data_IF_785529347581
#
_entry.id   IF_785529347581
#
_cell.length_a   1.000
_cell.length_b   1.000
_cell.length_c   1.000
_cell.angle_alpha   90.00
_cell.angle_beta   90.00
_cell.angle_gamma   90.00
#
_symmetry.space_group_name_H-M   'P 1'
#
loop_
_entity.id
_entity.type
_entity.pdbx_description
1 polymer ?
#
# COMPACT_ATOMS: atom_id res chain seq x y z
N UNK A 1 50.57 28.65 -29.96
CA UNK A 1 50.22 29.44 -28.81
C UNK A 1 49.12 28.56 -27.89
N UNK A 2 50.08 27.79 -26.91
CA UNK A 2 49.96 27.33 -26.00
C UNK A 2 48.96 27.61 -25.04
N UNK A 3 47.87 27.01 -24.60
CA UNK A 3 47.34 27.62 -23.89
C UNK A 3 47.65 27.51 -22.65
N UNK A 4 47.82 28.27 -21.92
CA UNK A 4 48.67 27.92 -20.22
C UNK A 4 47.03 28.16 -19.27
N UNK A 5 46.93 27.23 -19.23
CA UNK A 5 45.21 27.49 -17.97
C UNK A 5 45.66 27.20 -17.11
N UNK A 6 45.76 27.95 -16.21
CA UNK A 6 46.27 28.70 -14.84
C UNK A 6 45.60 27.22 -13.63
N UNK A 7 46.18 26.87 -12.73
CA UNK A 7 45.33 25.60 -11.47
C UNK A 7 44.10 26.44 -11.26
N UNK A 8 43.91 27.63 -11.10
CA UNK A 8 42.49 28.25 -10.81
C UNK A 8 41.52 28.21 -11.80
N UNK A 9 41.76 28.32 -13.11
CA UNK A 9 40.64 27.64 -14.42
C UNK A 9 40.25 26.85 -14.11
N UNK A 10 41.31 25.88 -13.64
CA UNK A 10 40.89 24.11 -14.11
C UNK A 10 39.95 24.22 -13.23
N UNK A 11 40.00 24.91 -11.65
CA UNK A 11 39.14 24.22 -10.56
C UNK A 11 37.84 25.42 -10.95
N UNK A 12 37.58 26.53 -11.49
CA UNK A 12 37.02 27.35 -11.70
C UNK A 12 35.83 26.24 -13.09
N UNK A 13 36.15 26.46 -13.90
CA UNK A 13 36.13 25.27 -14.71
C UNK A 13 35.28 23.74 -14.94
N UNK A 14 35.94 23.49 -13.29
CA UNK A 14 35.50 21.85 -12.96
C UNK A 14 34.40 22.36 -12.21
N UNK A 15 34.24 23.24 -11.25
CA UNK A 15 33.53 23.85 -10.62
C UNK A 15 31.98 23.75 -11.22
N UNK A 16 31.74 24.87 -12.41
CA UNK A 16 31.05 24.89 -13.13
C UNK A 16 30.71 23.96 -13.86
N UNK A 17 30.98 23.12 -14.84
CA UNK A 17 31.07 21.80 -14.94
C UNK A 17 30.26 20.74 -13.94
N UNK A 18 30.59 20.82 -12.94
CA UNK A 18 30.02 20.14 -12.15
C UNK A 18 28.47 20.74 -11.39
N UNK A 19 28.41 22.37 -11.58
CA UNK A 19 27.29 23.40 -11.42
C UNK A 19 26.44 23.09 -12.12
N UNK A 20 27.07 23.35 -13.61
CA UNK A 20 25.77 22.38 -14.49
C UNK A 20 25.47 21.61 -14.82
N UNK A 21 25.98 19.98 -14.46
CA UNK A 21 25.55 19.06 -14.47
C UNK A 21 25.10 18.31 -13.34
N UNK A 22 25.12 19.25 -12.18
CA UNK A 22 24.17 19.20 -10.99
C UNK A 22 22.90 19.60 -11.35
N UNK A 23 22.74 21.03 -12.16
CA UNK A 23 22.09 21.85 -12.55
C UNK A 23 21.14 21.08 -13.65
N UNK A 24 21.85 19.93 -14.90
CA UNK A 24 20.90 19.61 -15.95
C UNK A 24 20.29 18.40 -15.24
N UNK A 25 20.86 17.54 -13.98
CA UNK A 25 20.23 16.13 -13.44
C UNK A 25 19.10 17.09 -12.71
N UNK A 26 19.49 18.08 -12.07
CA UNK A 26 17.84 18.56 -10.64
C UNK A 26 17.08 18.73 -11.69
N UNK A 27 17.10 19.38 -13.31
CA UNK A 27 16.30 19.98 -13.73
C UNK A 27 15.30 18.56 -14.61
N UNK A 28 16.65 17.84 -14.76
CA UNK A 28 15.71 16.74 -15.70
C UNK A 28 14.99 15.22 -14.83
N UNK A 29 15.54 15.62 -13.77
CA UNK A 29 14.72 14.62 -12.51
C UNK A 29 13.94 15.47 -11.61
N UNK A 30 13.42 16.57 -12.01
CA UNK A 30 12.70 17.39 -10.82
C UNK A 30 11.41 16.99 -10.18
N UNK A 31 11.03 16.41 -10.75
CA UNK A 31 9.72 15.68 -10.60
C UNK A 31 9.69 14.13 -9.66
N UNK A 32 10.92 13.54 -9.67
CA UNK A 32 11.65 12.49 -8.63
C UNK A 32 11.99 12.86 -7.40
N UNK A 33 12.55 14.53 -7.67
CA UNK A 33 13.24 15.11 -5.90
C UNK A 33 12.34 15.90 -5.84
N UNK A 34 11.20 16.07 -6.32
CA UNK A 34 9.98 16.44 -5.12
C UNK A 34 9.35 16.16 -4.29
N UNK A 35 9.90 14.61 -4.20
CA UNK A 35 9.28 13.59 -2.91
C UNK A 35 10.92 12.96 -2.30
N UNK A 36 12.20 13.54 -2.62
CA UNK A 36 13.03 12.79 -1.76
C UNK A 36 13.80 14.32 -1.27
N UNK A 37 13.93 14.56 0.26
CA UNK A 37 14.80 15.57 1.11
C UNK A 37 16.07 15.23 0.85
N UNK A 38 17.04 16.35 1.27
CA UNK A 38 18.28 16.32 1.91
C UNK A 38 18.80 15.30 2.69
N UNK A 39 17.64 15.23 3.98
CA UNK A 39 18.08 13.69 4.89
C UNK A 39 17.80 12.60 3.96
N UNK A 40 17.13 12.43 2.84
CA UNK A 40 16.87 11.36 2.18
C UNK A 40 18.04 10.99 1.15
N UNK A 41 18.77 11.85 1.03
CA UNK A 41 19.94 11.73 -0.26
C UNK A 41 20.96 11.86 0.97
N UNK A 42 21.26 12.40 2.02
CA UNK A 42 22.16 11.95 2.78
C UNK A 42 22.18 10.16 2.97
N UNK A 43 20.94 9.92 3.76
CA UNK A 43 20.92 8.94 3.97
C UNK A 43 20.78 7.74 2.81
N UNK A 44 20.80 7.88 1.40
CA UNK A 44 21.39 7.08 -0.03
C UNK A 44 22.87 7.51 0.14
N UNK A 45 23.63 8.20 0.67
CA UNK A 45 24.73 8.40 0.23
C UNK A 45 25.67 7.62 1.50
N UNK A 46 25.51 8.29 2.72
CA UNK A 46 26.28 7.56 4.03
C UNK A 46 25.37 6.22 4.55
N UNK A 47 24.53 6.11 4.57
CA UNK A 47 23.73 4.88 5.09
C UNK A 47 23.75 4.90 6.31
N UNK A 48 22.05 4.37 6.47
CA UNK A 48 21.59 4.04 8.02
C UNK A 48 22.19 2.79 8.35
N UNK A 49 22.89 2.31 9.72
CA UNK A 49 23.18 0.92 9.91
C UNK A 49 21.66 -0.22 9.34
N UNK A 50 21.65 -0.74 7.68
CA UNK A 50 20.47 -1.55 7.78
C UNK A 50 20.74 -3.05 7.88
N UNK A 51 19.28 -3.19 8.32
CA UNK A 51 19.38 -4.53 8.39
C UNK A 51 20.28 -5.61 7.41
N UNK A 52 20.54 -6.54 7.68
CA UNK A 52 21.18 -7.93 6.52
C UNK A 52 20.10 -8.56 6.00
N UNK A 53 19.26 -7.72 5.06
CA UNK A 53 18.10 -8.25 4.12
C UNK A 53 19.09 -9.17 3.27
N UNK A 54 18.45 -10.25 2.72
CA UNK A 54 19.16 -11.17 1.66
C UNK A 54 20.32 -11.93 2.01
N UNK A 55 20.77 -11.39 3.49
CA UNK A 55 22.04 -12.63 3.76
C UNK A 55 21.14 -13.73 4.74
N UNK A 56 21.94 -14.75 3.60
CA UNK A 56 21.29 -16.62 4.43
C UNK A 56 20.01 -16.60 4.25
N UNK A 57 19.40 -16.14 3.43
CA UNK A 57 17.90 -16.35 2.76
C UNK A 57 17.78 -17.99 2.92
N UNK A 58 18.38 -19.02 2.35
CA UNK A 58 18.78 -20.17 1.93
C UNK A 58 18.64 -21.35 4.08
N UNK A 59 19.12 -19.89 4.70
CA UNK A 59 19.21 -20.38 6.14
C UNK A 59 17.79 -20.47 6.70
N UNK A 60 17.53 -21.18 8.03
CA UNK A 60 16.53 -21.88 8.65
C UNK A 60 16.28 -20.61 9.49
N UNK A 61 14.86 -20.12 9.43
CA UNK A 61 14.10 -19.09 9.59
C UNK A 61 14.74 -18.43 10.88
N UNK A 62 14.34 -19.50 12.16
CA UNK A 62 15.25 -19.01 13.49
C UNK A 62 16.78 -18.42 13.61
N UNK A 63 17.67 -19.12 12.83
CA UNK A 63 18.78 -18.27 12.56
C UNK A 63 18.59 -17.18 11.88
N UNK A 64 17.48 -16.50 10.72
CA UNK A 64 17.17 -15.12 10.31
C UNK A 64 17.36 -14.36 11.69
N UNK A 65 16.24 -15.15 11.96
CA UNK A 65 15.55 -14.23 13.56
C UNK A 65 16.83 -13.65 14.31
N UNK A 66 18.02 -14.66 14.47
CA UNK A 66 18.65 -14.12 15.75
C UNK A 66 19.18 -13.38 15.11
N UNK A 67 19.93 -13.43 14.04
CA UNK A 67 20.64 -12.12 12.94
C UNK A 67 19.60 -10.88 13.51
N UNK A 68 18.99 -10.79 13.36
CA UNK A 68 17.79 -9.31 13.28
C UNK A 68 18.21 -9.03 14.91
N UNK A 69 17.82 -10.09 15.70
CA UNK A 69 18.34 -9.78 17.34
C UNK A 69 19.28 -9.40 18.00
N UNK A 70 20.72 -10.06 16.98
CA UNK A 70 22.17 -9.39 17.15
C UNK A 70 21.99 -7.58 16.46
N UNK A 71 21.62 -7.65 15.33
CA UNK A 71 21.72 -6.43 15.16
C UNK A 71 20.74 -5.64 15.63
N UNK A 72 19.58 -5.74 16.52
CA UNK A 72 18.64 -4.57 17.08
C UNK A 72 19.56 -3.94 18.37
N UNK A 73 20.09 -5.48 19.06
CA UNK A 73 20.94 -5.40 20.65
C UNK A 73 22.70 -4.21 20.30
N UNK A 74 22.78 -4.41 18.95
CA UNK A 74 23.88 -3.52 18.02
C UNK A 74 23.58 -2.13 18.16
N UNK A 75 22.49 -2.14 17.67
CA UNK A 75 21.72 -0.97 17.69
C UNK A 75 21.34 -0.14 18.60
N UNK A 76 20.72 -0.82 19.69
CA UNK A 76 20.60 -0.43 21.12
C UNK A 76 21.44 0.20 22.00
N UNK A 77 23.03 -0.84 21.66
CA UNK A 77 24.56 -0.78 22.44
C UNK A 77 24.65 0.86 22.17
N UNK A 78 25.21 1.27 20.84
CA UNK A 78 25.46 2.30 20.04
C UNK A 78 24.68 3.66 20.37
N UNK A 79 23.20 3.45 20.84
CA UNK A 79 23.01 4.81 20.83
C UNK A 79 22.74 5.73 19.86
N UNK A 80 23.22 5.50 18.26
CA UNK A 80 22.90 6.28 17.62
C UNK A 80 21.34 6.13 16.86
N UNK A 81 20.53 5.20 16.87
CA UNK A 81 19.65 5.07 16.56
C UNK A 81 18.27 6.27 16.89
N UNK A 82 18.10 6.62 15.16
CA UNK A 82 17.32 7.69 14.94
C UNK A 82 16.10 7.42 15.79
N UNK A 83 15.63 8.46 16.32
CA UNK A 83 14.29 8.65 17.29
C UNK A 83 13.03 9.28 16.07
N UNK A 84 12.00 8.10 15.97
CA UNK A 84 11.20 8.99 15.00
C UNK A 84 10.43 9.95 15.59
N UNK A 85 10.04 11.23 14.85
CA UNK A 85 9.61 12.28 15.34
C UNK A 85 8.11 12.16 15.81
N UNK A 86 7.51 12.32 16.60
CA UNK A 86 6.03 12.77 16.84
C UNK A 86 4.90 13.24 15.75
N UNK A 87 3.97 12.47 15.76
CA UNK A 87 2.77 12.99 14.81
C UNK A 87 2.57 14.61 15.24
N UNK A 88 2.48 15.40 14.18
CA UNK A 88 1.82 16.54 13.91
C UNK A 88 0.30 16.51 15.26
N UNK A 89 0.11 17.44 15.74
CA UNK A 89 -1.22 17.72 16.83
C UNK A 89 -2.26 17.83 16.05
N UNK A 90 -2.16 18.40 14.42
CA UNK A 90 -3.60 18.48 14.14
C UNK A 90 -3.45 17.82 13.01
N UNK A 91 -2.97 16.49 12.76
CA UNK A 91 -3.54 15.89 11.87
C UNK A 91 -4.47 15.24 11.61
N UNK A 92 -5.28 14.68 11.19
CA UNK A 92 -6.87 14.05 11.02
C UNK A 92 -6.05 12.47 10.87
N UNK A 93 -7.12 11.37 11.68
CA UNK A 93 -7.19 10.13 11.91
C UNK A 93 -7.83 9.53 11.76
N UNK A 94 -8.30 8.18 10.92
CA UNK A 94 -9.38 7.31 10.62
C UNK A 94 -8.86 6.28 11.82
N UNK A 95 -9.91 4.84 11.91
CA UNK A 95 -9.70 4.48 12.74
C UNK A 95 -9.33 3.93 14.21
N UNK A 96 -8.95 5.62 14.69
CA UNK A 96 -8.62 5.65 16.33
C UNK A 96 -8.78 7.66 16.32
N UNK A 97 -8.24 7.57 17.83
CA UNK A 97 -8.37 8.51 17.95
C UNK A 97 -7.03 8.88 17.45
N UNK A 98 -5.98 10.48 17.37
CA UNK A 98 -4.96 10.49 17.42
C UNK A 98 -3.79 9.72 18.63
N UNK A 99 -2.58 9.25 18.30
CA UNK A 99 -2.03 8.66 18.82
C UNK A 99 -0.56 9.65 18.88
N UNK A 100 0.16 8.93 19.90
CA UNK A 100 1.85 9.02 20.44
C UNK A 100 2.83 8.45 20.35
N UNK A 101 3.62 8.76 19.87
CA UNK A 101 4.46 7.41 20.06
C UNK A 101 5.69 7.83 21.13
N UNK A 102 5.48 9.18 21.64
CA UNK A 102 6.43 9.19 23.26
C UNK A 102 5.50 10.09 23.80
N UNK A 103 5.92 10.18 25.26
CA UNK A 103 5.15 11.20 26.16
C UNK A 103 5.25 12.81 26.02
N UNK A 104 4.18 13.70 25.60
CA UNK A 104 4.85 14.84 26.26
C UNK A 104 4.89 14.92 27.50
N UNK A 105 5.83 15.75 28.20
CA UNK A 105 6.25 16.11 29.51
C UNK A 105 5.34 17.63 29.46
N UNK A 106 4.12 18.23 29.42
CA UNK A 106 4.20 19.51 29.56
C UNK A 106 4.71 20.23 30.29
N UNK A 107 5.76 21.12 30.26
CA UNK A 107 6.77 21.92 31.42
C UNK A 107 5.60 22.43 32.15
N UNK A 108 5.85 22.03 33.05
CA UNK A 108 4.38 23.24 33.96
C UNK A 108 4.06 23.08 35.15
N UNK A 109 4.20 21.22 35.76
CA UNK A 109 3.66 20.80 36.86
C UNK A 109 5.11 20.39 37.65
N UNK A 110 5.73 21.39 38.75
CA UNK A 110 6.49 20.73 39.79
C UNK A 110 5.72 20.63 41.43
N UNK A 111 5.93 19.70 41.65
CA UNK A 111 5.97 19.50 43.05
C UNK A 111 4.61 20.28 43.87
N UNK A 112 3.55 19.62 43.56
CA UNK A 112 2.24 19.94 44.74
C UNK A 112 2.10 18.87 45.36
N UNK A 113 2.65 18.14 46.87
CA UNK A 113 1.68 17.38 47.58
C UNK A 113 0.69 17.88 47.69
N UNK A 114 -0.33 16.56 47.17
CA UNK A 114 -2.12 16.80 47.01
C UNK A 114 -2.34 15.13 47.83
N UNK A 115 -2.81 15.87 49.23
CA UNK A 115 -3.50 14.71 49.87
C UNK A 115 -5.22 14.67 50.55
N UNK A 116 -5.53 15.33 49.37
CA UNK A 116 -7.22 15.31 49.31
C UNK A 116 -8.41 14.89 48.14
N UNK A 117 -9.52 14.41 48.14
CA UNK A 117 -10.17 13.75 47.06
C UNK A 117 -10.47 15.13 46.27
N UNK A 118 -10.61 16.66 46.31
CA UNK A 118 -10.27 17.29 45.25
C UNK A 118 -9.56 17.50 44.52
N UNK A 119 -8.47 17.46 44.86
CA UNK A 119 -7.07 17.75 44.18
C UNK A 119 -7.35 16.32 43.28
N UNK A 120 -7.85 15.54 43.22
CA UNK A 120 -7.79 14.12 42.17
C UNK A 120 -8.58 14.47 41.57
N UNK A 121 -9.94 15.41 41.66
CA UNK A 121 -10.95 15.75 40.78
C UNK A 121 -10.53 16.94 39.80
N UNK A 122 -9.39 17.81 40.30
CA UNK A 122 -8.41 18.86 39.55
C UNK A 122 -7.86 18.64 38.72
N UNK A 123 -6.98 16.99 39.21
CA UNK A 123 -6.15 16.05 38.36
C UNK A 123 -6.86 15.78 37.12
N UNK A 124 -7.75 15.37 37.34
CA UNK A 124 -8.72 14.83 36.57
C UNK A 124 -9.24 15.50 35.30
N UNK A 125 -9.33 16.71 36.25
CA UNK A 125 -9.74 17.67 35.03
C UNK A 125 -8.68 18.31 34.31
N UNK A 126 -7.81 18.01 34.71
CA UNK A 126 -6.45 18.81 34.27
C UNK A 126 -5.63 17.98 33.08
N UNK A 127 -6.04 16.28 33.27
CA UNK A 127 -5.74 14.89 32.77
C UNK A 127 -6.61 15.43 31.09
N UNK A 128 -7.67 15.70 31.35
CA UNK A 128 -8.97 16.03 30.37
C UNK A 128 -8.67 17.44 29.68
N UNK A 129 -7.75 18.05 30.68
CA UNK A 129 -7.92 19.85 29.94
C UNK A 129 -6.54 19.73 29.18
N UNK A 130 -5.17 19.29 29.51
CA UNK A 130 -3.58 19.01 29.41
C UNK A 130 -3.67 18.02 28.61
N UNK A 131 -4.51 17.16 28.32
CA UNK A 131 -4.47 15.31 27.63
C UNK A 131 -3.80 15.11 27.84
N UNK A 132 -2.81 15.10 29.19
CA UNK A 132 -1.89 13.91 29.97
C UNK A 132 -2.34 12.41 29.44
N UNK A 133 -1.96 11.77 28.47
CA UNK A 133 -2.97 10.70 27.64
C UNK A 133 -1.38 9.62 28.34
N UNK A 134 -1.60 8.42 28.60
CA UNK A 134 -0.38 7.66 28.22
C UNK A 134 0.22 7.67 26.77
N UNK A 135 1.25 7.38 26.37
CA UNK A 135 1.86 7.74 25.59
C UNK A 135 0.98 6.30 24.26
N UNK A 136 0.57 6.23 23.89
CA UNK A 136 -0.33 5.01 22.99
C UNK A 136 0.22 3.92 22.60
N UNK A 137 1.85 4.19 22.00
CA UNK A 137 2.34 3.29 21.45
C UNK A 137 3.79 2.53 21.77
N UNK A 138 3.96 3.54 22.92
CA UNK A 138 5.08 3.46 24.36
C UNK A 138 5.05 1.79 24.35
N UNK A 139 6.03 1.33 24.78
CA UNK A 139 6.20 -0.24 24.79
C UNK A 139 5.45 -1.33 23.74
N UNK A 140 5.14 -0.54 22.28
CA UNK A 140 4.93 -1.20 21.22
C UNK A 140 5.84 -1.56 20.16
N UNK A 141 5.64 -2.60 19.72
CA UNK A 141 6.53 -2.62 17.87
C UNK A 141 5.81 -2.28 16.95
N UNK A 142 5.85 -1.03 16.07
CA UNK A 142 5.15 -0.38 15.24
C UNK A 142 5.73 -0.19 14.06
N UNK A 143 5.19 -1.03 13.07
CA UNK A 143 5.34 -0.65 11.86
C UNK A 143 4.12 0.37 11.02
N UNK A 144 5.17 1.93 10.54
CA UNK A 144 4.65 2.56 9.94
C UNK A 144 4.68 2.00 7.88
N UNK A 145 3.24 2.43 7.81
CA UNK A 145 3.32 1.71 6.80
C UNK A 145 3.43 3.73 5.98
N UNK A 146 3.96 3.68 4.97
CA UNK A 146 4.60 4.86 4.21
C UNK A 146 3.77 4.65 2.71
N UNK A 147 2.18 4.99 2.68
CA UNK A 147 1.13 4.48 1.52
C UNK A 147 0.35 5.84 0.49
N UNK A 148 -0.01 5.60 -0.05
CA UNK A 148 -1.53 6.82 -0.84
C UNK A 148 -2.08 5.17 -1.96
N UNK A 149 -3.07 6.00 -1.82
CA UNK A 149 -4.71 4.94 -2.48
C UNK A 149 -4.07 4.76 -3.47
N UNK A 150 -3.93 5.69 -4.61
CA UNK A 150 -3.76 5.22 -5.89
C UNK A 150 -2.60 5.05 -6.70
N UNK A 151 -1.77 3.92 -5.51
CA UNK A 151 -0.52 3.55 -5.86
C UNK A 151 -1.03 1.74 -5.69
N UNK A 152 -0.39 1.17 -7.01
CA UNK A 152 -1.20 -0.47 -7.15
C UNK A 152 -0.16 -1.21 -6.25
N UNK A 153 1.06 -0.85 -6.03
CA UNK A 153 2.34 -1.18 -5.25
C UNK A 153 1.60 -1.40 -3.95
N UNK A 154 1.38 -0.34 -3.12
CA UNK A 154 0.56 -0.04 -1.68
C UNK A 154 -0.52 -1.09 -1.99
N UNK A 155 -1.31 -0.79 -3.20
CA UNK A 155 -2.17 -2.36 -2.86
C UNK A 155 -1.93 -3.47 -2.51
N UNK A 156 -0.92 -3.76 -2.75
CA UNK A 156 -0.37 -5.16 -3.21
C UNK A 156 0.29 -5.41 -2.05
N UNK A 157 0.39 -4.59 -0.93
CA UNK A 157 1.20 -4.94 0.32
C UNK A 157 -0.15 -4.98 1.46
N UNK A 158 -1.40 -5.10 1.62
CA UNK A 158 -2.26 -4.69 2.67
C UNK A 158 -2.45 -5.94 3.04
N UNK A 159 -2.46 -7.15 2.28
CA UNK A 159 -2.55 -8.72 2.58
C UNK A 159 -1.24 -9.25 3.54
N UNK A 160 -0.15 -8.20 3.01
CA UNK A 160 1.43 -8.57 4.28
C UNK A 160 1.12 -7.92 5.48
N UNK A 161 0.48 -6.70 5.38
CA UNK A 161 0.18 -6.10 6.75
C UNK A 161 -0.87 -6.91 7.59
N UNK A 162 -1.88 -7.45 6.95
CA UNK A 162 -3.28 -8.02 7.76
C UNK A 162 -2.83 -9.53 8.12
N UNK A 163 -1.82 -9.86 7.56
CA UNK A 163 -1.03 -11.09 7.70
C UNK A 163 -0.38 -10.50 9.52
N UNK A 164 0.54 -9.75 9.54
CA UNK A 164 1.18 -9.47 10.52
C UNK A 164 -0.02 -9.09 11.65
N UNK A 165 -0.94 -8.31 11.27
CA UNK A 165 -1.58 -7.63 12.86
C UNK A 165 -2.75 -9.26 12.35
N UNK A 166 -2.96 -10.19 11.77
CA UNK A 166 -3.84 -11.52 12.74
C UNK A 166 -2.87 -12.15 13.11
N UNK A 167 -1.47 -12.10 13.21
CA UNK A 167 -0.21 -12.89 13.77
C UNK A 167 -0.05 -12.71 14.91
N UNK A 168 0.32 -11.33 15.04
CA UNK A 168 0.28 -10.31 16.42
C UNK A 168 -0.28 -9.89 17.07
N UNK A 169 -2.00 -9.93 17.16
CA UNK A 169 -3.14 -9.35 17.26
C UNK A 169 -3.01 -9.40 18.78
N UNK A 170 -2.74 -10.52 20.09
CA UNK A 170 -2.14 -10.72 20.98
C UNK A 170 -0.97 -9.84 21.56
N UNK A 171 0.00 -9.26 20.77
CA UNK A 171 0.91 -9.45 21.39
C UNK A 171 0.86 -7.73 21.08
N UNK A 172 2.04 -7.07 21.41
CA UNK A 172 2.42 -5.45 21.95
C UNK A 172 2.52 -5.08 20.72
N UNK A 173 1.53 -4.70 19.52
CA UNK A 173 1.93 -4.93 17.72
C UNK A 173 1.10 -3.73 17.38
N UNK A 174 1.31 -3.08 16.54
CA UNK A 174 0.22 -2.43 15.46
C UNK A 174 0.84 -1.99 14.67
N UNK A 175 0.37 -1.90 12.99
CA UNK A 175 0.32 -1.40 11.90
C UNK A 175 0.07 0.13 11.95
N UNK A 176 0.37 1.21 11.24
CA UNK A 176 -0.14 2.46 11.59
C UNK A 176 0.14 3.04 9.90
N UNK A 177 -0.85 3.46 9.17
CA UNK A 177 -0.92 3.26 7.81
C UNK A 177 -0.69 5.19 8.05
N UNK A 178 0.24 5.28 7.85
CA UNK A 178 0.77 6.64 7.17
C UNK A 178 0.60 7.47 5.77
N UNK A 179 -0.29 8.26 5.59
CA UNK A 179 -1.49 8.28 4.16
C UNK A 179 -0.59 9.23 3.68
N UNK A 180 0.43 9.25 2.58
CA UNK A 180 1.46 10.00 2.61
C UNK A 180 1.29 10.44 1.03
N UNK A 181 0.50 11.37 0.47
CA UNK A 181 -0.47 12.28 -0.28
C UNK A 181 0.10 12.18 -1.88
N UNK A 182 0.07 11.27 -3.12
CA UNK A 182 1.12 11.76 -4.32
C UNK A 182 0.37 12.90 -5.24
N UNK A 183 -0.37 12.49 -5.26
CA UNK A 183 -1.77 13.99 -5.53
C UNK A 183 -2.56 14.80 -4.63
N UNK A 184 -2.37 16.62 -4.87
CA UNK A 184 -3.35 17.44 -4.15
C UNK A 184 -4.88 16.25 -3.78
N UNK A 185 -5.37 15.89 -4.83
CA UNK A 185 -6.82 15.40 -4.45
C UNK A 185 -6.87 14.37 -3.11
N UNK A 186 -5.55 13.59 -2.64
CA UNK A 186 -5.31 12.27 -2.01
C UNK A 186 -5.49 12.97 -0.81
N UNK A 187 -5.06 14.19 -0.26
CA UNK A 187 -5.08 14.91 0.94
C UNK A 187 -6.73 14.97 1.55
N UNK A 188 -7.49 14.84 0.67
CA UNK A 188 -8.88 15.00 1.27
C UNK A 188 -9.45 13.72 2.20
N UNK A 189 -9.80 13.86 3.30
CA UNK A 189 -10.03 13.08 4.41
C UNK A 189 -10.96 11.79 4.03
N UNK A 190 -12.07 12.62 3.19
CA UNK A 190 -13.28 12.20 2.53
C UNK A 190 -12.79 10.67 1.74
N UNK A 191 -11.95 10.95 0.47
CA UNK A 191 -11.27 10.16 -0.26
C UNK A 191 -10.47 9.18 0.32
N UNK A 192 -9.87 9.56 1.81
CA UNK A 192 -8.61 8.51 2.09
C UNK A 192 -9.61 7.33 3.27
N UNK A 193 -10.63 8.13 3.77
CA UNK A 193 -11.95 6.99 4.79
C UNK A 193 -12.37 6.34 3.16
N UNK A 194 -13.02 6.89 1.92
CA UNK A 194 -13.18 5.64 1.54
C UNK A 194 -12.30 5.04 1.05
N UNK A 195 -10.71 4.89 0.41
CA UNK A 195 -10.17 4.01 0.03
C UNK A 195 -9.66 2.95 1.72
N UNK A 196 -9.22 3.87 2.63
CA UNK A 196 -9.70 2.61 4.04
C UNK A 196 -10.75 1.52 4.16
N UNK A 197 -12.25 1.80 3.85
CA UNK A 197 -13.50 1.19 3.68
C UNK A 197 -13.39 0.31 2.25
N UNK A 198 -13.08 0.74 1.47
CA UNK A 198 -12.85 0.32 0.28
C UNK A 198 -11.65 -1.21 0.31
N UNK A 199 -10.32 -1.16 0.53
CA UNK A 199 -9.87 -1.46 0.84
C UNK A 199 -9.91 -2.56 2.17
N UNK A 200 -10.74 -2.32 3.15
CA UNK A 200 -10.74 -2.78 4.37
C UNK A 200 -9.49 -2.92 5.27
N UNK A 201 -9.08 -1.73 5.70
CA UNK A 201 -7.85 -1.49 5.93
C UNK A 201 -8.20 -1.25 7.79
N UNK A 202 -7.81 -1.76 8.98
CA UNK A 202 -8.31 -2.25 9.94
C UNK A 202 -7.82 -1.20 11.18
N UNK A 203 -6.23 -1.00 10.77
CA UNK A 203 -5.43 -0.83 11.52
C UNK A 203 -5.22 1.25 11.40
N UNK A 204 -5.43 1.85 12.53
CA UNK A 204 -4.96 3.62 12.68
C UNK A 204 -4.26 3.59 10.86
N UNK A 205 -5.21 4.47 10.77
CA UNK A 205 -4.39 5.53 9.38
C UNK A 205 -4.33 6.98 9.74
N UNK A 206 -3.42 7.45 9.51
CA UNK A 206 -3.20 8.75 9.99
C UNK A 206 -2.67 9.70 8.54
N UNK A 207 -3.29 10.90 8.22
CA UNK A 207 -3.25 11.99 7.00
C UNK A 207 -2.57 12.43 6.89
N UNK A 208 -0.63 12.28 6.67
CA UNK A 208 0.12 12.94 6.25
C UNK A 208 0.03 13.65 5.01
N UNK A 209 -0.54 14.35 4.62
CA UNK A 209 -0.93 14.96 3.15
C UNK A 209 -0.05 15.91 3.16
N UNK A 210 0.51 16.13 4.18
CA UNK A 210 2.00 17.51 3.53
C UNK A 210 3.03 16.61 3.79
N UNK A 211 2.86 15.50 3.80
CA UNK A 211 4.49 14.38 3.97
C UNK A 211 5.43 15.08 4.96
N UNK A 212 4.94 15.47 6.14
CA UNK A 212 5.89 15.87 7.49
C UNK A 212 6.76 14.75 7.70
N UNK A 213 5.81 13.31 8.06
CA UNK A 213 7.06 12.49 8.38
C UNK A 213 7.58 11.61 7.88
N UNK A 214 7.01 11.52 6.13
CA UNK A 214 7.86 10.90 5.37
C UNK A 214 8.83 11.81 4.88
N UNK A 215 8.96 13.11 5.04
CA UNK A 215 10.22 13.91 4.76
C UNK A 215 11.19 14.06 5.72
N UNK A 216 10.73 13.51 7.47
CA UNK A 216 11.55 13.69 8.30
C UNK A 216 12.23 11.77 8.62
N UNK A 217 11.61 11.43 8.11
CA UNK A 217 12.21 9.63 7.90
C UNK A 217 13.13 9.73 6.95
N UNK A 218 13.02 10.97 6.21
CA UNK A 218 13.86 10.37 4.40
C UNK A 218 13.71 9.22 3.56
N UNK A 219 11.80 9.00 3.59
CA UNK A 219 11.04 8.16 2.37
C UNK A 219 11.24 8.73 1.11
N UNK A 220 11.71 7.88 0.11
CA UNK A 220 11.69 8.20 -1.02
C UNK A 220 10.84 7.17 -2.11
N UNK A 221 9.84 6.20 -1.55
CA UNK A 221 9.52 5.47 -2.29
C UNK A 221 7.69 4.91 -1.47
N UNK A 222 6.90 4.53 -2.46
CA UNK A 222 5.54 3.92 -2.53
C UNK A 222 5.99 2.31 -2.41
N UNK A 223 5.63 1.61 -1.33
CA UNK A 223 5.50 1.38 -0.38
C UNK A 223 6.39 1.79 0.20
N UNK A 224 6.73 2.19 1.56
CA UNK A 224 7.92 1.93 2.30
C UNK A 224 7.60 1.73 4.08
N UNK A 225 7.88 0.39 4.28
CA UNK A 225 8.05 0.59 5.58
C UNK A 225 8.88 0.92 6.95
N UNK A 226 8.52 1.64 8.12
CA UNK A 226 9.50 2.10 8.92
C UNK A 226 8.70 1.41 10.14
N UNK A 227 9.89 0.21 10.86
CA UNK A 227 9.94 -0.19 11.79
C UNK A 227 10.05 0.39 13.35
N UNK A 228 9.25 0.38 14.36
CA UNK A 228 9.82 1.19 14.97
C UNK A 228 9.73 0.43 16.50
N UNK A 229 10.73 0.70 17.55
CA UNK A 229 11.02 -0.19 18.56
C UNK A 229 10.02 0.15 20.00
N UNK A 230 9.96 -0.63 20.72
CA UNK A 230 8.87 0.50 22.11
C UNK A 230 9.50 1.80 22.62
N UNK A 231 10.81 1.82 22.66
CA UNK A 231 11.36 3.56 22.84
C UNK A 231 10.83 4.51 22.05
N UNK A 232 10.51 3.94 20.55
CA UNK A 232 10.28 5.35 19.49
C UNK A 232 11.38 5.16 18.53
N UNK A 233 12.49 4.15 18.76
CA UNK A 233 13.61 3.88 18.06
C UNK A 233 13.40 3.45 16.51
N UNK A 234 13.91 3.93 15.59
CA UNK A 234 14.07 3.63 14.35
C UNK A 234 14.14 2.24 13.98
N UNK A 235 14.17 1.22 13.72
CA UNK A 235 14.92 -0.18 13.85
C UNK A 235 15.23 -0.66 12.48
N UNK A 236 14.73 -0.18 11.13
CA UNK A 236 14.67 -0.58 9.85
C UNK A 236 13.99 0.55 9.15
N UNK A 237 14.36 0.71 7.75
CA UNK A 237 13.14 0.93 6.68
C UNK A 237 13.14 0.10 5.54
N UNK A 238 12.28 -0.65 4.88
CA UNK A 238 12.07 -1.40 3.60
C UNK A 238 10.90 -0.53 2.99
N UNK A 239 11.69 -0.63 1.56
CA UNK A 239 11.25 0.41 0.32
C UNK A 239 10.63 -0.21 -0.49
N UNK A 240 9.49 -0.63 -0.98
CA UNK A 240 8.92 -1.43 -2.05
C UNK A 240 7.91 -2.62 -1.46
N UNK A 241 7.56 -3.66 -2.40
CA UNK A 241 6.75 -4.68 -2.15
C UNK A 241 7.35 -5.95 -2.20
N UNK A 242 6.73 -7.20 -1.14
CA UNK A 242 7.41 -8.52 -1.65
C UNK A 242 7.96 -8.62 -0.23
N UNK A 243 8.26 -7.95 0.64
CA UNK A 243 9.02 -8.01 1.95
C UNK A 243 8.05 -8.50 3.58
N UNK A 244 7.32 -9.37 3.07
CA UNK A 244 6.56 -10.00 4.12
C UNK A 244 7.19 -10.65 5.00
N UNK A 245 7.82 -11.31 4.70
CA UNK A 245 8.88 -12.52 5.24
C UNK A 245 9.96 -11.43 6.15
N UNK A 246 10.32 -10.59 5.40
CA UNK A 246 11.31 -9.39 6.24
C UNK A 246 10.80 -8.78 7.62
N UNK A 247 9.67 -8.54 7.28
CA UNK A 247 8.85 -7.76 8.42
C UNK A 247 8.39 -8.69 9.32
N UNK A 248 8.25 -9.58 8.58
CA UNK A 248 7.92 -10.72 9.95
C UNK A 248 8.82 -10.78 10.83
N UNK A 249 9.74 -11.50 10.32
CA UNK A 249 11.11 -11.62 10.89
C UNK A 249 11.76 -11.05 11.91
N UNK A 250 11.81 -9.45 11.54
CA UNK A 250 12.50 -8.30 12.21
C UNK A 250 11.06 -7.87 13.55
N UNK A 251 9.95 -8.25 13.62
CA UNK A 251 9.03 -7.96 14.12
C UNK A 251 9.07 -8.80 15.32
N UNK A 252 9.18 -10.33 15.18
CA UNK A 252 9.85 -11.53 15.93
C UNK A 252 10.65 -10.96 16.13
N UNK A 253 11.84 -10.41 16.15
CA UNK A 253 13.04 -10.46 16.27
C UNK A 253 13.17 -9.09 17.62
N UNK A 254 12.54 -8.27 17.32
CA UNK A 254 12.36 -7.09 18.07
C UNK A 254 11.72 -7.46 19.59
N UNK A 255 10.17 -8.68 19.04
CA UNK A 255 9.83 -9.16 20.65
C UNK A 255 10.66 -9.87 21.40
N UNK A 256 11.26 -10.53 20.67
CA UNK A 256 12.32 -11.56 21.46
C UNK A 256 13.55 -10.72 22.46
N UNK A 257 13.86 -9.68 21.43
CA UNK A 257 15.01 -8.47 22.20
C UNK A 257 14.59 -7.25 23.40
N UNK A 258 13.24 -7.46 22.76
CA UNK A 258 12.55 -5.99 24.02
C UNK A 258 11.61 -6.59 24.86
N UNK A 259 11.04 -7.91 24.33
CA UNK A 259 10.62 -8.84 25.43
C UNK A 259 11.54 -9.61 26.54
N UNK A 260 13.18 -9.37 26.77
CA UNK A 260 14.19 -9.83 27.01
C UNK A 260 14.84 -8.74 28.54
N UNK A 261 14.44 -7.32 27.80
CA UNK A 261 14.40 -6.50 28.21
C UNK A 261 13.24 -5.64 29.05
N UNK A 262 12.22 -6.49 29.33
CA UNK A 262 10.81 -6.48 29.97
C UNK A 262 10.51 -4.81 29.42
N UNK A 263 10.73 -4.67 28.04
CA UNK A 263 9.85 -3.01 27.23
C UNK A 263 8.77 -3.25 26.96
N UNK A 264 8.16 -4.27 26.92
CA UNK A 264 6.79 -4.51 26.01
C UNK A 264 5.45 -4.31 27.17
N UNK A 265 4.56 -3.41 26.55
CA UNK A 265 3.33 -3.48 26.99
C UNK A 265 2.20 -3.53 26.00
N UNK A 266 1.37 -4.18 26.84
CA UNK A 266 0.18 -4.95 25.63
C UNK A 266 -1.36 -4.31 26.28
N UNK A 267 -0.97 -3.08 26.57
CA UNK A 267 -2.64 -1.94 27.25
C UNK A 267 -2.99 -1.61 25.53
N UNK A 268 -4.55 -2.24 24.89
CA UNK A 268 -4.51 -2.01 23.86
C UNK A 268 -4.75 -0.51 23.35
N UNK A 269 -4.50 -0.50 21.92
CA UNK A 269 -5.05 0.75 21.61
C UNK A 269 -6.33 1.00 21.13
N UNK A 270 -6.90 2.27 21.58
CA UNK A 270 -8.49 2.83 21.49
C UNK A 270 -8.75 2.49 19.68
N UNK A 271 -9.46 1.94 19.20
CA UNK A 271 -10.01 1.23 17.89
C UNK A 271 -11.21 1.80 18.02
N UNK A 272 -11.53 2.51 16.79
CA UNK A 272 -12.89 2.91 16.70
C UNK A 272 -13.25 2.89 14.74
N UNK A 273 -13.51 1.69 14.05
CA UNK A 273 -13.36 1.75 12.74
C UNK A 273 -14.50 2.27 12.16
N UNK A 274 -14.08 2.76 11.03
CA UNK A 274 -14.39 3.65 9.88
C UNK A 274 -15.70 2.62 9.45
N UNK A 275 -15.45 1.61 9.38
CA UNK A 275 -16.21 0.25 8.59
C UNK A 275 -17.81 0.50 9.56
N UNK A 276 -17.64 0.65 10.97
CA UNK A 276 -18.61 0.39 11.98
C UNK A 276 -19.25 1.81 11.63
N UNK A 277 -19.44 2.83 11.48
CA UNK A 277 -19.50 4.16 11.89
C UNK A 277 -20.42 4.63 10.12
N UNK A 278 -20.13 3.82 9.12
CA UNK A 278 -20.47 4.02 7.92
C UNK A 278 -22.11 3.58 7.29
N UNK A 279 -22.84 4.03 7.91
CA UNK A 279 -24.32 3.07 6.89
C UNK A 279 -24.75 2.81 6.09
N UNK A 280 -23.57 3.30 4.69
CA UNK A 280 -23.69 2.77 3.49
C UNK A 280 -23.53 1.12 2.97
N UNK A 281 -22.26 0.86 3.97
CA UNK A 281 -21.86 -0.31 4.01
C UNK A 281 -23.09 -1.33 4.27
N UNK A 282 -23.66 -1.11 5.21
CA UNK A 282 -25.02 -2.20 5.47
C UNK A 282 -26.39 -2.07 4.78
N UNK A 283 -26.53 -0.69 4.00
CA UNK A 283 -27.80 -0.22 3.01
C UNK A 283 -27.66 -0.54 1.94
N UNK A 284 -26.77 -0.18 1.14
CA UNK A 284 -26.41 0.19 -0.24
C UNK A 284 -26.20 -1.09 -1.20
N UNK A 285 -27.26 -1.87 -1.85
CA UNK A 285 -27.04 -3.15 -2.45
C UNK A 285 -25.84 -3.24 -3.37
N UNK A 286 -25.65 -2.01 -3.91
CA UNK A 286 -23.59 -1.90 -4.41
C UNK A 286 -22.37 -1.33 -3.43
N UNK A 287 -21.58 -1.96 -3.66
CA UNK A 287 -20.30 -2.07 -2.64
C UNK A 287 -19.35 -1.95 -3.47
N UNK A 288 -18.87 -0.18 -3.38
CA UNK A 288 -17.52 -0.04 -4.10
C UNK A 288 -17.81 -0.60 -5.78
N UNK A 289 -18.62 -0.34 -6.71
CA UNK A 289 -18.78 -0.53 -7.86
C UNK A 289 -17.41 -0.16 -8.79
N UNK A 290 -16.37 -0.86 -9.36
CA UNK A 290 -15.47 -0.40 -9.75
C UNK A 290 -15.47 0.30 -11.32
N UNK A 291 -16.21 -0.63 -12.28
CA UNK A 291 -16.81 0.01 -13.85
C UNK A 291 -17.81 -1.07 -14.25
N UNK A 292 -18.12 -0.29 -15.20
CA UNK A 292 -19.60 -0.48 -16.02
C UNK A 292 -18.97 -1.08 -17.76
N UNK A 293 -20.01 -1.92 -17.80
CA UNK A 293 -20.29 -2.13 -19.70
C UNK A 293 -22.02 -2.45 -19.88
N UNK A 294 -21.88 -2.42 -21.36
CA UNK A 294 -23.31 -1.69 -21.71
C UNK A 294 -23.64 -2.95 -22.88
N UNK A 295 -24.52 -3.54 -23.00
CA UNK A 295 -25.11 -4.12 -24.14
C UNK A 295 -25.88 -3.11 -24.69
N UNK A 296 -26.03 -2.61 -26.00
CA UNK A 296 -26.68 -1.92 -26.16
C UNK A 296 -27.66 -2.68 -26.70
N UNK A 297 -27.41 -3.70 -27.91
CA UNK A 297 -28.88 -4.74 -28.22
C UNK A 297 -29.47 -4.84 -27.29
N UNK A 298 -29.51 -4.88 -26.28
CA UNK A 298 -30.49 -5.85 -25.30
C UNK A 298 -30.88 -4.85 -24.18
N UNK A 299 -30.56 -3.66 -23.69
CA UNK A 299 -30.59 -2.34 -23.05
C UNK A 299 -30.18 -2.99 -21.59
N UNK A 300 -29.14 -3.69 -21.77
CA UNK A 300 -28.45 -4.42 -20.30
C UNK A 300 -27.32 -3.60 -19.75
N UNK A 301 -27.41 -3.28 -18.64
CA UNK A 301 -26.02 -2.91 -17.88
C UNK A 301 -25.60 -3.73 -17.29
N UNK A 302 -23.96 -4.09 -17.13
CA UNK A 302 -23.02 -5.02 -16.51
C UNK A 302 -22.23 -3.99 -15.37
N UNK A 303 -22.22 -4.55 -14.13
CA UNK A 303 -21.66 -3.76 -12.80
C UNK A 303 -20.60 -4.72 -12.59
N UNK A 304 -19.24 -4.29 -12.64
CA UNK A 304 -18.43 -5.10 -11.30
C UNK A 304 -18.41 -4.08 -10.31
N UNK A 305 -19.70 -5.14 -9.32
CA UNK A 305 -19.72 -4.56 -7.74
C UNK A 305 -18.84 -5.32 -7.17
N UNK A 306 -17.40 -4.51 -6.94
CA UNK A 306 -15.79 -5.25 -6.69
C UNK A 306 -15.87 -5.48 -5.19
N UNK A 307 -16.68 -4.85 -3.88
CA UNK A 307 -16.22 -5.31 -3.22
C UNK A 307 -17.35 -6.22 -2.54
N UNK A 308 -18.22 -6.28 -3.14
CA UNK A 308 -18.86 -7.76 -3.14
C UNK A 308 -18.54 -8.87 -4.09
N UNK A 309 -17.54 -8.86 -4.37
CA UNK A 309 -16.57 -9.91 -5.13
C UNK A 309 -17.75 -10.74 -6.68
N UNK A 310 -18.59 -9.58 -6.46
CA UNK A 310 -19.33 -10.37 -7.79
C UNK A 310 -19.63 -9.41 -9.34
N UNK A 311 -20.24 -9.72 -10.26
CA UNK A 311 -21.23 -8.96 -11.74
C UNK A 311 -22.08 -8.57 -10.74
N UNK A 312 -22.96 -7.40 -11.52
CA UNK A 312 -24.15 -7.67 -11.15
C UNK A 312 -24.68 -7.23 -13.04
N UNK A 313 -25.87 -7.62 -13.51
CA UNK A 313 -26.66 -7.27 -14.48
C UNK A 313 -28.13 -6.92 -14.41
N UNK A 314 -28.40 -5.27 -15.10
CA UNK A 314 -29.45 -4.12 -14.94
C UNK A 314 -29.89 -4.08 -16.01
N UNK A 315 -31.40 -4.13 -15.93
CA UNK A 315 -31.74 -3.41 -17.17
C UNK A 315 -31.61 -1.59 -17.21
N UNK A 316 -31.19 -0.94 -17.95
CA UNK A 316 -31.35 0.42 -18.14
C UNK A 316 -32.19 1.25 -17.19
N UNK A 317 -33.54 1.07 -16.44
CA UNK A 317 -34.29 1.12 -15.42
C UNK A 317 -33.34 0.67 -13.73
N UNK A 318 -32.29 -0.05 -13.91
CA UNK A 318 -31.81 -0.21 -12.80
C UNK A 318 -32.05 -1.63 -11.80
N UNK A 319 -33.12 -2.56 -12.91
CA UNK A 319 -34.29 -3.79 -12.56
C UNK A 319 -32.82 -4.58 -12.24
N UNK A 320 -32.83 -5.16 -11.27
CA UNK A 320 -31.34 -6.65 -11.44
C UNK A 320 -32.10 -7.87 -12.27
N UNK A 321 -31.28 -8.22 -13.23
CA UNK A 321 -31.57 -9.78 -14.10
C UNK A 321 -31.31 -10.26 -13.63
N UNK A 322 -29.52 -10.51 -13.44
CA UNK A 322 -28.81 -11.54 -12.98
C UNK A 322 -27.64 -11.20 -12.19
N UNK A 323 -27.16 -12.14 -11.30
CA UNK A 323 -26.27 -11.55 -10.29
C UNK A 323 -25.45 -12.76 -10.75
N UNK A 324 -24.03 -12.91 -10.95
CA UNK A 324 -22.90 -13.76 -10.97
C UNK A 324 -21.69 -13.36 -10.17
N UNK A 325 -21.61 -15.12 -9.50
CA UNK A 325 -20.68 -14.34 -8.27
C UNK A 325 -21.26 -15.17 -6.65
N UNK A 326 -21.23 -16.46 -6.08
CA UNK A 326 -22.11 -17.36 -5.61
C UNK A 326 -22.11 -16.74 -4.22
N UNK A 327 -21.00 -15.98 -3.65
CA UNK A 327 -21.20 -16.08 -2.33
C UNK A 327 -21.25 -14.54 -1.38
N UNK A 328 -20.41 -13.49 -2.55
CA UNK A 328 -20.05 -12.31 -2.03
C UNK A 328 -18.51 -12.40 -1.27
N UNK A 329 -18.23 -13.20 -1.23
CA UNK A 329 -16.79 -13.88 -0.40
C UNK A 329 -15.57 -13.96 -1.68
N UNK A 330 -14.28 -13.06 -1.24
CA UNK A 330 -13.23 -12.88 -2.35
C UNK A 330 -13.04 -15.27 -2.64
N UNK A 331 -12.60 -14.88 -4.03
CA UNK A 331 -11.88 -16.20 -4.29
C UNK A 331 -12.18 -16.56 -6.09
N UNK A 332 -11.83 -17.68 -6.16
CA UNK A 332 -10.65 -17.93 -7.79
C UNK A 332 -10.80 -19.13 -8.85
N UNK A 333 -12.61 -19.57 -8.49
CA UNK A 333 -12.84 -20.30 -8.60
C UNK A 333 -14.13 -20.61 -9.80
N UNK A 334 -13.64 -21.09 -10.61
CA UNK A 334 -14.78 -21.15 -12.44
C UNK A 334 -15.93 -21.91 -12.23
N UNK A 335 -16.84 -21.83 -12.54
CA UNK A 335 -17.97 -22.47 -12.82
C UNK A 335 -19.53 -22.34 -13.53
N UNK A 336 -20.29 -22.37 -12.97
CA UNK A 336 -21.76 -21.74 -13.23
C UNK A 336 -22.07 -20.39 -12.47
N UNK A 337 -22.88 -19.77 -12.66
CA UNK A 337 -22.86 -18.07 -12.17
C UNK A 337 -23.15 -18.17 -10.58
N UNK A 338 -23.69 -19.11 -9.79
CA UNK A 338 -23.55 -19.57 -8.56
C UNK A 338 -22.30 -20.09 -8.02
N UNK A 339 -21.50 -20.77 -8.62
CA UNK A 339 -20.47 -21.68 -8.03
C UNK A 339 -18.95 -20.68 -8.42
N UNK A 340 -19.03 -20.09 -9.57
CA UNK A 340 -18.02 -18.94 -9.65
C UNK A 340 -17.84 -18.01 -8.82
N UNK A 341 -16.30 -17.35 -7.98
CA UNK A 341 -16.41 -16.19 -7.37
C UNK A 341 -14.56 -15.67 -8.03
N UNK A 342 -15.17 -14.62 -7.37
CA UNK A 342 -14.08 -13.25 -8.17
C UNK A 342 -13.52 -12.91 -6.97
N UNK A 343 -12.30 -11.97 -7.01
CA UNK A 343 -11.99 -11.26 -5.83
C UNK A 343 -12.09 -9.28 -6.22
N UNK A 344 -12.43 -8.90 -6.36
CA UNK A 344 -12.37 -7.26 -6.66
C UNK A 344 -12.07 -6.93 -8.38
N UNK A 345 -13.45 -7.69 -8.89
CA UNK A 345 -13.41 -7.31 -10.43
C UNK A 345 -13.57 -5.61 -10.45
N UNK A 346 -13.12 -5.48 -11.87
CA UNK A 346 -12.94 -4.07 -11.88
C UNK A 346 -13.21 -4.11 -13.51
N UNK A 347 -12.33 -3.91 -14.41
CA UNK A 347 -13.20 -3.65 -16.10
C UNK A 347 -13.62 -4.73 -16.83
N UNK A 348 -14.58 -4.01 -17.28
CA UNK A 348 -15.23 -5.05 -17.99
C UNK A 348 -15.77 -4.81 -19.61
N UNK A 349 -15.66 -5.83 -20.74
CA UNK A 349 -15.82 -5.95 -22.32
C UNK A 349 -16.45 -6.69 -22.42
N UNK A 350 -17.92 -5.90 -23.33
CA UNK A 350 -18.88 -7.30 -23.62
C UNK A 350 -18.87 -7.32 -25.47
N UNK A 351 -18.65 -8.64 -25.90
CA UNK A 351 -18.50 -9.25 -27.34
C UNK A 351 -20.34 -9.31 -27.47
N UNK A 352 -20.86 -8.68 -28.45
CA UNK A 352 -22.34 -8.56 -28.38
C UNK A 352 -22.58 -10.23 -29.46
N UNK A 353 -21.94 -10.31 -30.17
CA UNK A 353 -21.70 -11.47 -31.20
C UNK A 353 -21.63 -12.82 -30.51
N UNK A 354 -20.63 -13.05 -29.64
CA UNK A 354 -20.81 -14.13 -28.70
C UNK A 354 -21.83 -14.16 -27.54
N UNK A 355 -22.33 -13.22 -27.16
CA UNK A 355 -22.49 -13.12 -25.28
C UNK A 355 -21.68 -13.25 -24.33
N UNK A 356 -20.84 -12.78 -24.72
CA UNK A 356 -19.35 -13.47 -23.73
C UNK A 356 -19.28 -11.63 -23.43
N UNK A 357 -19.27 -11.87 -21.92
CA UNK A 357 -18.39 -10.38 -21.23
C UNK A 357 -16.80 -11.02 -20.58
N UNK A 358 -15.73 -10.27 -21.05
CA UNK A 358 -14.46 -10.50 -20.18
C UNK A 358 -14.09 -9.57 -18.75
N UNK A 359 -13.60 -9.82 -17.92
CA UNK A 359 -13.55 -9.31 -16.77
C UNK A 359 -12.08 -9.27 -16.64
N UNK A 360 -11.79 -8.22 -15.88
CA UNK A 360 -10.52 -7.58 -15.25
C UNK A 360 -10.90 -8.23 -13.65
N UNK A 361 -10.19 -9.47 -13.22
CA UNK A 361 -10.41 -10.09 -12.08
C UNK A 361 -9.51 -9.58 -10.97
N UNK A 362 -9.07 -8.59 -10.96
CA UNK A 362 -7.78 -7.53 -10.20
C UNK A 362 -6.70 -8.27 -9.32
N UNK A 363 -7.82 -8.73 -7.92
CA UNK A 363 -6.70 -9.12 -6.99
C UNK A 363 -6.80 -11.16 -6.83
N UNK A 364 -7.42 -11.71 -8.57
CA UNK A 364 -7.14 -13.00 -8.52
C UNK A 364 -5.86 -12.78 -9.45
N UNK A 365 -5.36 -11.52 -10.32
CA UNK A 365 -4.17 -11.23 -11.02
C UNK A 365 -4.80 -12.10 -12.69
N UNK A 366 -6.30 -12.27 -12.65
CA UNK A 366 -7.15 -12.94 -13.51
C UNK A 366 -7.72 -12.29 -15.15
N UNK A 367 -7.85 -12.81 -16.10
CA UNK A 367 -8.86 -12.67 -17.09
C UNK A 367 -9.75 -13.41 -17.05
N UNK A 368 -10.88 -13.44 -16.80
CA UNK A 368 -12.02 -14.34 -16.97
C UNK A 368 -13.13 -14.26 -17.86
N UNK A 369 -13.77 -14.96 -18.48
CA UNK A 369 -15.07 -14.52 -19.32
C UNK A 369 -16.04 -15.14 -18.54
N UNK A 370 -17.42 -14.66 -18.79
CA UNK A 370 -18.66 -15.01 -18.21
C UNK A 370 -19.48 -15.28 -19.73
N UNK A 371 -19.40 -16.54 -19.99
CA UNK A 371 -20.67 -17.25 -20.93
C UNK A 371 -22.29 -17.18 -20.71
N UNK A 372 -23.10 -16.24 -21.24
CA UNK A 372 -24.88 -15.85 -21.32
C UNK A 372 -25.25 -16.76 -21.58
N UNK A 373 -24.51 -17.78 -22.77
CA UNK A 373 -25.10 -18.64 -23.52
C UNK A 373 -25.34 -19.92 -22.35
N UNK A 374 -24.02 -20.30 -22.03
CA UNK A 374 -23.77 -21.73 -21.10
C UNK A 374 -23.91 -21.49 -19.54
N UNK A 375 -24.52 -20.03 -19.05
CA UNK A 375 -24.25 -19.55 -18.12
C UNK A 375 -23.08 -20.03 -17.35
N UNK A 376 -21.61 -19.72 -17.51
CA UNK A 376 -20.51 -20.18 -17.23
C UNK A 376 -19.66 -19.13 -16.88
N UNK A 377 -18.85 -19.16 -16.01
CA UNK A 377 -17.10 -18.23 -15.82
C UNK A 377 -16.27 -19.19 -16.05
N UNK A 378 -15.11 -18.61 -16.98
CA UNK A 378 -13.87 -19.42 -16.60
C UNK A 378 -12.83 -18.65 -16.89
N UNK A 379 -11.70 -19.26 -16.38
CA UNK A 379 -10.52 -18.31 -16.43
C UNK A 379 -10.09 -18.52 -17.59
N UNK A 380 -9.46 -17.10 -18.90
CA UNK A 380 -8.66 -17.46 -19.91
C UNK A 380 -6.88 -17.00 -19.90
N UNK A 381 -6.99 -15.75 -18.81
CA UNK A 381 -5.49 -15.63 -18.30
C UNK A 381 -5.15 -15.45 -17.08
N UNK A 382 -4.50 -16.09 -16.42
CA UNK A 382 -3.69 -15.78 -15.13
C UNK A 382 -4.35 -17.02 -14.38
N UNK A 383 -3.77 -17.01 -12.74
CA UNK A 383 -3.64 -18.49 -12.46
C UNK A 383 -4.21 -18.01 -10.69
N UNK A 384 -4.51 -16.82 -10.39
CA UNK A 384 -4.70 -16.57 -8.96
C UNK A 384 -3.68 -16.35 -8.49
N UNK A 385 -2.19 -15.94 -8.76
CA UNK A 385 -1.01 -15.14 -8.12
C UNK A 385 -0.60 -14.27 -9.13
N UNK A 386 0.19 -13.44 -8.39
CA UNK A 386 0.89 -12.23 -8.81
C UNK A 386 1.94 -12.24 -9.75
N UNK A 387 2.46 -12.40 -10.88
CA UNK A 387 2.93 -12.06 -12.21
C UNK A 387 4.20 -11.08 -11.73
N UNK A 388 5.31 -11.43 -12.28
CA UNK A 388 6.32 -10.92 -12.29
C UNK A 388 6.89 -10.51 -14.19
N UNK A 389 6.32 -11.23 -14.73
CA UNK A 389 6.34 -11.65 -16.39
C UNK A 389 5.82 -9.95 -17.33
N UNK A 390 6.86 -9.68 -17.94
CA UNK A 390 6.92 -8.16 -18.68
C UNK A 390 6.56 -8.43 -20.01
N UNK A 391 6.74 -9.86 -20.72
CA UNK A 391 6.65 -10.61 -22.04
C UNK A 391 5.79 -10.88 -22.34
N UNK A 392 4.98 -12.03 -21.45
CA UNK A 392 4.12 -12.74 -22.21
C UNK A 392 4.49 -13.72 -22.97
N UNK A 393 3.44 -14.71 -23.60
CA UNK A 393 3.41 -15.22 -24.81
C UNK A 393 2.71 -16.94 -24.54
N UNK A 394 2.13 -17.16 -23.16
CA UNK A 394 1.53 -18.22 -22.68
C UNK A 394 0.08 -18.12 -22.70
N UNK A 395 -0.74 -19.34 -22.63
CA UNK A 395 -1.81 -19.16 -22.50
C UNK A 395 -2.42 -19.45 -21.34
N UNK A 396 -4.00 -19.36 -20.80
CA UNK A 396 -4.57 -19.27 -19.75
C UNK A 396 -3.79 -19.48 -18.45
N UNK A 397 -4.07 -20.56 -17.35
CA UNK A 397 -2.77 -20.60 -16.38
C UNK A 397 -1.49 -20.39 -16.45
N UNK A 398 -0.96 -20.70 -17.46
CA UNK A 398 0.12 -20.50 -17.87
C UNK A 398 0.88 -18.79 -17.91
N UNK A 399 0.25 -18.05 -18.11
CA UNK A 399 0.08 -16.76 -18.31
C UNK A 399 0.09 -16.13 -17.36
N UNK A 400 0.95 -15.60 -16.18
CA UNK A 400 0.87 -14.68 -15.08
C UNK A 400 0.29 -13.42 -15.31
N UNK A 401 -0.20 -12.98 -14.91
CA UNK A 401 -1.04 -11.32 -15.26
C UNK A 401 -0.72 -10.99 -13.84
N UNK A 402 -0.61 -8.84 -13.68
CA UNK A 402 0.15 -8.58 -12.63
C UNK A 402 -1.36 -7.41 -12.34
N UNK A 403 -2.40 -7.58 -11.84
CA UNK A 403 -3.49 -6.63 -11.55
C UNK A 403 -4.15 -5.57 -12.83
N UNK A 404 -4.79 -6.81 -13.90
CA UNK A 404 -5.90 -6.18 -14.86
C UNK A 404 -6.61 -4.94 -14.26
N UNK A 405 -6.46 -3.64 -14.87
CA UNK A 405 -7.76 -2.69 -13.89
C UNK A 405 -8.92 -2.93 -14.81
N UNK A 406 -8.35 -2.93 -16.24
CA UNK A 406 -9.82 -2.49 -17.74
C UNK A 406 -9.38 -3.39 -18.50
N UNK A 407 -10.44 -3.81 -19.32
CA UNK A 407 -10.34 -4.59 -20.29
C UNK A 407 -11.06 -3.72 -21.93
N UNK A 408 -10.70 -4.08 -22.88
CA UNK A 408 -11.61 -3.62 -23.85
C UNK A 408 -11.39 -4.56 -25.33
N UNK A 409 -12.51 -4.73 -25.49
CA UNK A 409 -12.88 -6.13 -26.86
C UNK A 409 -12.96 -5.84 -27.74
N UNK A 410 -11.53 -6.18 -29.05
CA UNK A 410 -11.63 -5.39 -30.31
C UNK A 410 -12.14 -7.03 -31.41
N UNK A 411 -13.22 -6.70 -32.31
CA UNK A 411 -13.86 -7.49 -32.53
C UNK A 411 -13.34 -8.29 -33.95
N UNK A 412 -12.77 -7.39 -34.99
CA UNK A 412 -11.72 -7.07 -36.38
C UNK A 412 -10.62 -8.47 -35.67
N UNK A 413 -10.27 -8.71 -35.09
CA UNK A 413 -8.63 -9.37 -34.82
C UNK A 413 -9.10 -10.20 -33.53
N UNK A 414 -10.21 -10.57 -33.03
CA UNK A 414 -10.49 -10.87 -31.84
C UNK A 414 -9.73 -11.06 -30.71
N UNK A 415 -9.44 -9.51 -30.34
CA UNK A 415 -8.72 -8.99 -29.29
C UNK A 415 -9.13 -8.47 -27.87
N UNK A 416 -8.90 -8.85 -26.97
CA UNK A 416 -9.06 -8.16 -25.24
C UNK A 416 -7.46 -7.43 -25.19
N UNK A 417 -7.87 -6.10 -25.31
CA UNK A 417 -6.99 -5.54 -24.41
C UNK A 417 -6.97 -5.34 -22.94
N UNK A 418 -6.05 -5.44 -22.08
CA UNK A 418 -5.55 -5.69 -20.80
C UNK A 418 -4.75 -4.22 -20.15
N UNK A 419 -5.89 -3.46 -19.54
CA UNK A 419 -4.43 -2.49 -19.30
C UNK A 419 -4.27 -3.20 -17.54
N UNK A 420 -2.96 -3.00 -17.70
CA UNK A 420 -2.12 -3.64 -16.66
C UNK A 420 -1.54 -2.49 -15.76
N UNK A 421 -2.01 -2.89 -14.31
CA UNK A 421 -1.90 -1.80 -13.78
C UNK A 421 -0.73 -2.04 -12.71
N UNK A 422 -0.51 -3.12 -12.16
CA UNK A 422 0.66 -3.48 -12.00
C UNK A 422 2.01 -3.83 -12.12
N UNK A 423 2.00 -3.53 -13.49
CA UNK A 423 3.14 -3.77 -14.72
C UNK A 423 3.35 -2.58 -15.52
N UNK A 424 2.40 -1.41 -15.01
CA UNK A 424 2.57 -0.18 -16.31
C UNK A 424 2.53 -0.82 -17.32
N UNK A 425 1.93 -1.52 -18.12
CA UNK A 425 1.86 -1.90 -19.71
C UNK A 425 -0.12 -2.28 -20.11
N UNK A 426 0.17 -1.79 -21.51
CA UNK A 426 -0.94 -3.00 -22.18
C UNK A 426 -0.31 -3.91 -22.65
N UNK A 427 -1.57 -4.98 -22.24
CA UNK A 427 -1.22 -6.61 -22.82
C UNK A 427 -2.68 -6.55 -23.40
N UNK A 428 -2.28 -7.60 -24.61
CA UNK A 428 -3.30 -8.37 -25.28
C UNK A 428 -3.78 -9.97 -24.93
N UNK A 429 -4.72 -10.32 -25.24
CA UNK A 429 -4.93 -11.57 -24.91
C UNK A 429 -5.71 -11.96 -26.67
N UNK A 430 -5.75 -12.88 -27.63
CA UNK A 430 -6.23 -12.92 -28.63
C UNK A 430 -6.81 -14.13 -28.07
N UNK A 431 -8.50 -14.08 -28.42
CA UNK A 431 -9.13 -15.33 -28.17
C UNK A 431 -9.49 -16.54 -29.18
N UNK A 432 -8.94 -16.79 -30.49
CA UNK A 432 -8.76 -17.17 -31.01
C UNK A 432 -7.64 -18.26 -30.77
N UNK A 433 -6.50 -18.07 -30.04
CA UNK A 433 -5.41 -18.87 -30.15
C UNK A 433 -5.26 -18.81 -28.58
N UNK A 434 -5.59 -18.19 -27.55
CA UNK A 434 -5.40 -18.23 -26.33
C UNK A 434 -4.40 -17.30 -25.72
N UNK A 435 -3.16 -16.90 -26.67
CA UNK A 435 -2.07 -16.34 -26.32
C UNK A 435 -2.49 -15.10 -25.85
N UNK A 436 -1.26 -14.77 -24.55
CA UNK A 436 -1.64 -13.79 -23.63
C UNK A 436 -0.48 -12.71 -23.49
N UNK A 437 0.03 -11.42 -24.46
CA UNK A 437 1.49 -11.29 -23.94
C UNK A 437 1.15 -9.27 -23.89
N UNK A 438 2.21 -8.43 -23.58
CA UNK A 438 2.82 -7.64 -23.58
C UNK A 438 2.19 -6.79 -24.96
N UNK A 439 1.47 -5.68 -25.08
CA UNK A 439 1.36 -4.96 -26.31
C UNK A 439 2.15 -3.49 -26.13
N UNK A 440 2.19 -3.12 -25.19
CA UNK A 440 2.76 -1.69 -24.87
C UNK A 440 3.01 -1.71 -23.77
N UNK A 441 4.41 -0.62 -23.47
CA UNK A 441 4.87 -0.18 -22.34
C UNK A 441 6.07 -1.14 -21.59
N UNK A 442 6.84 -1.00 -21.14
CA UNK A 442 8.92 -1.26 -20.91
C UNK A 442 8.71 -1.63 -19.46
N UNK A 443 7.88 -1.22 -18.73
CA UNK A 443 7.20 -1.31 -17.38
C UNK A 443 7.76 -0.86 -16.22
N UNK A 444 8.14 0.63 -17.12
CA UNK A 444 8.26 1.51 -15.93
C UNK A 444 7.70 2.80 -15.65
N UNK A 445 7.59 3.26 -14.66
CA UNK A 445 6.94 4.64 -14.58
C UNK A 445 7.71 5.67 -15.29
N UNK A 446 7.45 5.83 -16.62
CA UNK A 446 8.03 7.20 -16.90
C UNK A 446 7.10 7.22 -18.30
N UNK A 447 7.42 8.10 -18.73
CA UNK A 447 6.76 8.77 -20.21
C UNK A 447 7.92 9.02 -21.47
N UNK A 448 7.57 8.04 -22.11
CA UNK A 448 8.51 7.70 -23.12
C UNK A 448 8.43 8.21 -24.02
N UNK A 449 6.92 8.97 -24.74
CA UNK A 449 6.57 9.71 -25.72
C UNK A 449 7.50 10.63 -26.42
N UNK A 450 8.59 10.39 -27.09
CA UNK A 450 8.89 11.29 -28.34
C UNK A 450 8.04 11.53 -29.26
N UNK A 451 8.39 12.92 -29.84
CA UNK A 451 7.88 13.37 -31.09
C UNK A 451 8.57 12.39 -31.63
N UNK A 452 7.75 11.58 -33.13
CA UNK A 452 7.99 10.83 -33.78
C UNK A 452 8.39 11.89 -34.92
#
# INVERSE_FOLDING_TARGET
MELQVSRRDIVRYGSLGIAVSCLFFTITNWKAMKYATPKAIWKLIFGVSSPPFGQNEDKSRSARIQQFVSYISDLEARGSATIVPEFPSKLDWLNTAPLQLRRFTVIGVHSAKFDNEKDLEAIRNAVLRYGITHPDLKGKVVVLDFWTYCCINCMHVLPDLEFLEKKYKDMPFTVIGVHSAKFDNEKDLEAIRNAVLRYGITHPVVNDGDMFLWRELGVTSWPTFAIVGPNGKLLAQISGEGHRKDLDDLVEAAFLFYGRKKMLDNTPIPLSLEKENDSRILTSPLKFPGKLAVDVLNNRLFLSDSNHNRIVVTDLGGNCIVQIGSTGEEGFRDGNFDDATFNRPQGLAYNTKKNLLYVADTENHALRVIDFVNETVQTVAGNGTKGSDYKGGGKGPTQLLNSPWDVCFEPVNEIVYIAMAGQHQIWEHNTLDGVTRAFSGDGFERNLNGSR
#
